data_IF_886747652729
#
_entry.id   IF_886747652729
#
_cell.length_a   1.000
_cell.length_b   1.000
_cell.length_c   1.000
_cell.angle_alpha   90.00
_cell.angle_beta   90.00
_cell.angle_gamma   90.00
#
_symmetry.space_group_name_H-M   'P 1'
#
loop_
_entity.id
_entity.type
_entity.pdbx_description
1 polymer ?
#
# COMPACT_ATOMS: atom_id res chain seq x y z
N UNK A 1 9.73 -5.41 -1.14
CA UNK A 1 8.61 -5.50 -0.49
C UNK A 1 8.29 -4.13 -0.61
N UNK A 2 7.03 -3.72 -0.78
CA UNK A 2 6.69 -2.28 -0.53
C UNK A 2 6.90 -1.63 0.78
N UNK A 3 7.70 -0.96 1.25
CA UNK A 3 8.24 -0.57 2.85
C UNK A 3 8.56 1.17 2.63
N UNK A 4 8.09 1.85 1.45
CA UNK A 4 7.78 3.75 1.13
C UNK A 4 6.52 3.96 0.56
N UNK A 5 6.26 4.59 1.34
CA UNK A 5 4.94 4.97 0.92
C UNK A 5 4.81 6.95 0.53
N UNK A 6 4.46 7.33 -0.97
CA UNK A 6 4.53 8.58 -1.30
C UNK A 6 3.04 8.75 -0.68
N UNK A 7 3.56 10.14 0.52
CA UNK A 7 1.85 11.05 0.60
C UNK A 7 1.74 12.65 0.33
N UNK A 8 1.42 12.41 -0.65
CA UNK A 8 1.12 14.41 -1.00
C UNK A 8 -0.54 14.43 -1.17
N UNK A 9 -0.71 15.78 0.23
CA UNK A 9 -2.01 15.84 0.59
C UNK A 9 -2.93 16.02 -0.59
N UNK A 10 -2.73 17.48 -1.30
CA UNK A 10 -4.15 17.80 -2.44
C UNK A 10 -4.94 17.29 -2.92
N UNK A 11 -4.32 16.25 -4.14
CA UNK A 11 -5.31 15.18 -4.34
C UNK A 11 -6.24 14.22 -3.82
N UNK A 12 -5.30 13.69 -2.51
CA UNK A 12 -5.77 12.74 -2.03
C UNK A 12 -6.75 13.20 -1.02
N UNK A 13 -6.82 14.33 -0.76
CA UNK A 13 -8.20 14.83 0.04
C UNK A 13 -9.32 15.24 -0.48
N UNK A 14 -9.13 15.53 -2.03
CA UNK A 14 -9.72 16.05 -3.20
C UNK A 14 -10.79 15.05 -3.11
N UNK A 15 -10.22 13.35 -3.92
CA UNK A 15 -10.40 12.26 -4.51
C UNK A 15 -10.97 11.47 -3.18
N UNK A 16 -10.60 11.30 -1.92
CA UNK A 16 -11.39 11.16 -0.79
C UNK A 16 -12.51 11.87 -0.38
N UNK A 17 -12.51 12.43 -0.60
CA UNK A 17 -13.91 13.48 -0.18
C UNK A 17 -14.69 13.31 -0.91
N UNK A 18 -14.45 13.73 -2.44
CA UNK A 18 -15.41 13.12 -3.69
C UNK A 18 -16.07 11.80 -4.02
N UNK A 19 -14.69 10.85 -3.48
CA UNK A 19 -15.63 9.13 -3.85
C UNK A 19 -16.01 8.54 -2.79
N UNK A 20 -15.71 9.40 -1.56
CA UNK A 20 -16.24 8.54 0.17
C UNK A 20 -17.19 9.45 0.87
N UNK A 21 -16.94 10.60 0.64
CA UNK A 21 -18.20 11.86 1.37
C UNK A 21 -17.08 12.18 2.90
N UNK A 22 -15.95 11.17 3.10
CA UNK A 22 -15.07 11.82 3.97
C UNK A 22 -14.28 12.97 4.00
N UNK A 23 -14.49 13.77 5.10
CA UNK A 23 -13.86 14.62 5.34
C UNK A 23 -11.84 14.81 5.54
N UNK A 24 -11.20 14.36 4.58
CA UNK A 24 -9.83 13.67 4.64
C UNK A 24 -9.09 14.70 5.12
N UNK A 25 -8.22 14.66 5.76
CA UNK A 25 -6.62 15.79 6.16
C UNK A 25 -5.50 14.96 6.48
N UNK A 26 -5.04 15.06 5.32
CA UNK A 26 -3.53 13.84 5.72
C UNK A 26 -2.14 14.85 5.61
N UNK A 27 -1.56 14.56 6.57
CA UNK A 27 -0.16 15.51 6.15
C UNK A 27 0.79 15.07 5.13
N UNK A 28 1.50 15.90 4.41
CA UNK A 28 2.98 15.36 3.30
C UNK A 28 3.51 14.69 3.97
N UNK A 29 4.08 13.28 3.95
CA UNK A 29 5.14 12.18 3.86
C UNK A 29 5.81 11.90 2.75
N UNK A 30 6.50 12.44 2.30
CA UNK A 30 6.85 11.65 0.96
C UNK A 30 8.03 10.52 0.86
N UNK A 31 8.29 9.93 2.22
CA UNK A 31 9.24 8.88 2.87
C UNK A 31 8.35 8.10 4.05
N UNK A 32 7.12 8.04 4.05
CA UNK A 32 6.50 7.34 5.26
C UNK A 32 7.11 6.33 5.10
N UNK A 33 7.54 5.61 6.29
CA UNK A 33 8.23 4.21 6.78
C UNK A 33 7.45 3.85 7.61
N UNK A 34 7.80 2.04 7.62
CA UNK A 34 7.05 1.09 8.91
C UNK A 34 7.36 2.17 9.66
N UNK A 35 6.64 1.80 10.92
CA UNK A 35 6.47 2.30 12.30
C UNK A 35 5.64 3.68 12.47
N UNK A 36 5.97 4.87 11.56
CA UNK A 36 5.00 5.97 10.99
C UNK A 36 3.46 5.72 11.93
N UNK A 37 2.99 5.98 11.80
CA UNK A 37 1.53 6.60 11.66
C UNK A 37 1.04 6.91 9.79
N UNK A 38 0.15 6.38 9.48
CA UNK A 38 -0.11 6.37 8.64
C UNK A 38 -1.89 6.49 8.29
N UNK A 39 -2.61 7.29 7.64
CA UNK A 39 -4.24 7.60 7.27
C UNK A 39 -4.55 7.04 6.89
N UNK A 40 -5.65 5.73 7.20
CA UNK A 40 -6.37 4.68 6.45
C UNK A 40 -8.10 5.33 6.74
N UNK A 41 -8.48 4.42 5.42
CA UNK A 41 -10.09 5.05 5.24
C UNK A 41 -10.38 3.26 5.75
N UNK A 42 -11.62 3.44 6.99
CA UNK A 42 -11.86 2.38 7.70
C UNK A 42 -13.65 2.44 6.90
N UNK A 43 -14.07 1.54 6.91
CA UNK A 43 -15.90 0.91 7.36
C UNK A 43 -15.98 1.15 9.01
N UNK A 44 -17.09 2.15 8.63
CA UNK A 44 -17.62 2.45 9.89
C UNK A 44 -19.63 2.28 9.95
N UNK A 45 -20.33 2.45 10.74
CA UNK A 45 -21.57 2.04 10.89
C UNK A 45 -22.64 3.13 10.07
N UNK A 46 -21.84 4.40 9.61
CA UNK A 46 -22.86 5.48 8.77
C UNK A 46 -21.71 5.78 7.77
N UNK A 47 -20.64 4.55 7.03
CA UNK A 47 -20.35 4.90 5.88
C UNK A 47 -18.50 4.90 6.46
N UNK A 48 -17.78 6.01 5.80
CA UNK A 48 -16.44 5.36 5.95
C UNK A 48 -16.21 6.22 6.71
N UNK A 49 -14.74 6.36 7.32
CA UNK A 49 -14.13 7.19 8.84
C UNK A 49 -12.37 7.06 8.39
N UNK A 50 -11.84 7.92 8.20
CA UNK A 50 -10.22 8.13 8.53
C UNK A 50 -9.73 8.12 9.72
N UNK A 51 -9.08 7.15 9.96
CA UNK A 51 -8.07 6.70 11.29
C UNK A 51 -6.85 6.63 10.90
N UNK A 52 -5.78 6.97 11.72
CA UNK A 52 -4.49 7.12 11.97
C UNK A 52 -4.30 5.85 12.56
N UNK A 53 -3.10 5.20 11.86
CA UNK A 53 -2.57 3.35 12.32
C UNK A 53 -1.52 3.66 12.07
N UNK A 54 -0.67 3.24 13.02
CA UNK A 54 0.52 2.61 12.71
C UNK A 54 0.98 1.26 11.97
N UNK A 55 1.88 1.79 10.88
CA UNK A 55 2.10 0.97 10.05
C UNK A 55 3.22 0.00 10.17
N UNK A 56 2.87 -1.62 10.91
CA UNK A 56 3.63 -2.92 10.66
C UNK A 56 2.70 -3.23 12.08
N UNK A 57 2.93 -4.52 12.40
CA UNK A 57 2.44 -5.17 13.75
C UNK A 57 3.55 -6.20 14.17
N UNK A 58 4.26 -6.34 15.44
CA UNK A 58 5.24 -7.41 16.16
C UNK A 58 4.31 -8.45 16.53
N UNK A 59 3.85 -9.22 16.11
CA UNK A 59 3.41 -11.17 16.48
C UNK A 59 4.13 -11.27 17.76
N UNK A 60 3.75 -12.22 19.20
CA UNK A 60 4.80 -12.09 19.82
C UNK A 60 5.62 -13.32 19.59
N UNK A 61 5.39 -13.64 18.72
CA UNK A 61 6.19 -15.02 17.91
C UNK A 61 6.89 -14.45 16.97
N UNK A 62 7.37 -13.24 16.12
CA UNK A 62 7.83 -12.97 15.56
C UNK A 62 8.75 -11.94 15.76
N UNK A 63 10.25 -12.25 15.94
CA UNK A 63 11.37 -11.48 16.27
C UNK A 63 11.47 -9.63 14.48
N UNK A 64 11.09 -10.37 13.87
CA UNK A 64 10.78 -9.10 12.78
C UNK A 64 9.38 -8.60 12.77
N UNK A 65 9.39 -6.68 12.22
CA UNK A 65 8.01 -6.47 11.95
C UNK A 65 7.48 -6.56 10.48
N UNK A 66 6.32 -7.02 10.74
CA UNK A 66 5.02 -7.50 9.56
C UNK A 66 4.71 -6.15 9.30
N UNK A 67 5.21 -5.86 7.69
CA UNK A 67 4.56 -4.69 7.12
C UNK A 67 3.52 -4.81 6.27
N UNK A 68 3.96 -5.80 5.81
CA UNK A 68 3.19 -6.61 4.81
C UNK A 68 2.67 -7.64 4.62
N UNK A 69 1.43 -7.95 4.07
CA UNK A 69 0.34 -9.46 4.18
C UNK A 69 0.67 -9.63 2.36
N UNK A 70 0.62 -11.62 2.42
CA UNK A 70 0.68 -11.61 0.50
C UNK A 70 -1.28 -11.55 0.43
N UNK A 71 -1.37 -11.13 -0.38
CA UNK A 71 -3.02 -11.20 -0.70
C UNK A 71 -3.28 -12.35 -1.16
N UNK A 72 -2.50 -13.35 -1.91
CA UNK A 72 -2.71 -14.66 -2.11
C UNK A 72 -2.68 -15.44 -1.09
N UNK A 73 -2.13 -15.37 0.35
CA UNK A 73 -2.69 -16.23 1.37
C UNK A 73 -3.55 -15.57 2.63
N UNK A 74 -3.55 -14.30 2.46
CA UNK A 74 -4.37 -13.32 3.39
C UNK A 74 -5.41 -14.34 4.19
N UNK A 75 -6.54 -14.62 3.54
CA UNK A 75 -7.35 -15.46 4.00
C UNK A 75 -6.94 -16.66 4.65
N UNK A 76 -5.53 -17.40 4.40
CA UNK A 76 -5.89 -18.23 5.10
C UNK A 76 -4.57 -18.11 6.40
N UNK A 77 -3.78 -17.46 6.03
CA UNK A 77 -2.95 -16.96 7.45
C UNK A 77 -3.41 -16.79 8.74
N UNK A 78 -3.18 -17.59 9.74
CA UNK A 78 -3.70 -17.59 11.08
C UNK A 78 -3.09 -15.96 11.69
N UNK A 79 -2.12 -15.28 11.12
CA UNK A 79 -1.87 -13.81 12.13
C UNK A 79 -2.69 -12.62 11.05
N UNK A 80 -3.24 -13.25 9.80
CA UNK A 80 -3.96 -12.45 9.20
C UNK A 80 -5.24 -12.44 8.86
N UNK A 81 -5.60 -13.57 8.95
CA UNK A 81 -7.07 -14.23 8.78
C UNK A 81 -8.24 -13.46 8.99
N UNK A 82 -8.25 -13.52 10.79
CA UNK A 82 -9.17 -12.79 11.45
C UNK A 82 -9.33 -11.22 10.91
N UNK A 83 -8.27 -10.44 10.69
CA UNK A 83 -8.12 -9.38 10.12
C UNK A 83 -8.38 -8.83 9.00
N UNK A 84 -8.31 -9.86 7.67
CA UNK A 84 -9.36 -9.98 6.70
C UNK A 84 -10.30 -9.89 6.37
N UNK A 85 -10.93 -10.84 7.51
CA UNK A 85 -12.17 -11.39 7.26
C UNK A 85 -12.92 -9.96 8.24
N UNK A 86 -12.56 -9.07 8.71
CA UNK A 86 -13.60 -7.98 9.68
C UNK A 86 -13.14 -6.18 9.68
N UNK A 87 -11.55 -6.76 9.36
CA UNK A 87 -10.37 -5.43 9.71
C UNK A 87 -9.85 -5.21 8.48
N UNK A 88 -10.61 -4.50 7.44
CA UNK A 88 -9.97 -4.24 6.18
C UNK A 88 -9.75 -2.54 6.29
N UNK A 89 -9.17 -1.80 5.22
CA UNK A 89 -8.68 -0.80 5.54
C UNK A 89 -8.11 -0.23 3.85
N UNK A 90 -8.19 1.25 3.73
CA UNK A 90 -7.12 1.48 2.67
C UNK A 90 -6.66 2.78 3.19
N UNK A 91 -5.30 2.27 2.33
CA UNK A 91 -4.48 3.83 2.68
C UNK A 91 -4.31 4.59 1.09
N UNK A 92 -4.96 5.53 1.00
CA UNK A 92 -4.73 6.46 -0.05
C UNK A 92 -2.97 7.21 -0.22
N UNK A 93 -2.91 7.12 -1.73
CA UNK A 93 -1.11 7.44 -1.45
C UNK A 93 -1.20 8.03 -2.99
N UNK A 94 -0.13 8.73 -3.16
CA UNK A 94 0.53 9.39 -4.07
C UNK A 94 1.39 8.44 -5.01
N UNK A 95 1.84 7.25 -4.62
CA UNK A 95 2.69 6.29 -5.14
C UNK A 95 3.38 5.75 -4.12
N UNK A 96 4.07 5.06 -3.98
CA UNK A 96 5.11 4.26 -3.62
C UNK A 96 6.90 4.19 -4.07
N UNK A 97 7.88 3.46 -2.86
CA UNK A 97 8.99 3.79 -3.63
C UNK A 97 9.67 1.99 -3.64
N UNK A 98 10.10 1.63 -4.54
CA UNK A 98 11.03 0.19 -4.48
C UNK A 98 12.07 0.82 -4.85
N UNK A 99 13.42 -0.19 -4.81
CA UNK A 99 14.90 0.24 -4.99
C UNK A 99 14.87 -1.13 -6.55
N UNK A 100 15.68 -0.90 -7.52
CA UNK A 100 16.32 -2.20 -7.99
C UNK A 100 17.76 -2.01 -8.17
N UNK A 101 18.51 -2.95 -7.62
CA UNK A 101 19.75 -3.67 -7.43
C UNK A 101 20.50 -3.52 -8.74
N UNK A 102 21.78 -2.92 -9.49
CA UNK A 102 22.30 -3.70 -10.84
C UNK A 102 23.27 -4.34 -10.08
N UNK A 103 23.62 -5.74 -10.80
CA UNK A 103 24.32 -6.49 -10.57
C UNK A 103 25.81 -6.07 -10.65
N UNK A 104 26.37 -5.07 -11.77
CA UNK A 104 27.19 -4.25 -11.57
C UNK A 104 27.63 -3.38 -10.99
N UNK A 105 28.26 -3.80 -9.43
CA UNK A 105 28.74 -2.84 -8.51
C UNK A 105 27.71 -2.73 -7.76
N UNK A 106 26.61 -3.44 -7.07
CA UNK A 106 25.33 -3.32 -5.68
C UNK A 106 24.84 -1.70 -6.01
N UNK A 107 24.73 -1.24 -6.71
CA UNK A 107 24.24 0.08 -6.94
C UNK A 107 22.44 -0.15 -6.94
N UNK A 108 22.07 0.70 -5.71
CA UNK A 108 20.74 0.54 -5.97
C UNK A 108 20.22 1.80 -6.55
N UNK A 109 18.82 2.10 -7.34
CA UNK A 109 18.45 3.24 -7.89
C UNK A 109 17.14 2.86 -7.38
N UNK A 110 16.68 4.20 -6.79
CA UNK A 110 15.49 4.27 -6.12
C UNK A 110 14.74 4.47 -7.28
N UNK A 111 13.03 3.83 -7.25
CA UNK A 111 12.26 4.33 -8.47
C UNK A 111 11.07 5.16 -7.98
N UNK A 112 10.06 5.78 -8.04
CA UNK A 112 9.06 6.17 -7.57
C UNK A 112 7.60 5.59 -8.35
N UNK A 113 6.77 4.82 -8.05
CA UNK A 113 5.37 4.36 -8.92
C UNK A 113 4.67 5.27 -8.38
N UNK A 114 3.72 5.64 -9.28
CA UNK A 114 2.52 6.65 -9.29
C UNK A 114 1.82 6.57 -10.04
N UNK A 115 0.48 7.01 -10.29
CA UNK A 115 -0.65 7.44 -11.80
C UNK A 115 0.14 7.95 -12.64
N UNK A 116 0.15 7.86 -13.71
CA UNK A 116 0.32 8.83 -14.68
C UNK A 116 0.03 10.30 -14.78
N UNK A 117 -1.38 10.93 -14.26
CA UNK A 117 -2.29 11.86 -14.48
C UNK A 117 -1.95 12.41 -12.58
N UNK A 118 -1.01 11.70 -11.94
CA UNK A 118 -0.70 12.16 -10.45
C UNK A 118 -2.01 12.05 -9.40
N UNK A 119 -3.23 11.00 -10.00
CA UNK A 119 -4.28 11.01 -9.19
C UNK A 119 -3.73 9.57 -8.10
N UNK A 120 -4.74 10.15 -7.10
CA UNK A 120 -4.33 9.03 -6.16
C UNK A 120 -4.88 7.15 -6.08
N UNK A 121 -3.65 6.49 -5.94
CA UNK A 121 -3.71 5.15 -5.54
C UNK A 121 -4.26 4.44 -4.27
N UNK A 122 -5.03 3.88 -4.22
CA UNK A 122 -5.94 3.35 -3.32
C UNK A 122 -4.91 1.99 -2.85
N UNK A 123 -4.16 1.91 -1.70
CA UNK A 123 -3.54 0.57 -1.37
C UNK A 123 -4.34 -0.60 -0.25
N UNK A 124 -4.71 -1.30 -0.71
CA UNK A 124 -5.34 -2.45 0.02
C UNK A 124 -4.89 -2.34 1.47
N UNK A 125 -5.18 -2.84 2.77
CA UNK A 125 -4.79 -3.49 3.80
C UNK A 125 -5.22 -3.58 5.12
N UNK A 126 -5.10 -4.24 5.77
CA UNK A 126 -6.13 -4.92 7.40
C UNK A 126 -5.55 -4.02 8.43
N UNK A 127 -6.10 -4.13 9.55
CA UNK A 127 -5.79 -3.20 10.40
C UNK A 127 -5.87 -3.98 11.70
N UNK A 128 -5.17 -4.01 12.70
CA UNK A 128 -4.89 -4.83 14.51
C UNK A 128 -5.28 -3.77 15.14
N UNK A 129 -5.73 -4.33 16.52
CA UNK A 129 -6.33 -3.64 17.27
C UNK A 129 -8.31 -4.38 17.92
N UNK A 130 -8.92 -3.42 18.58
CA UNK A 130 -9.95 -4.11 18.93
C UNK A 130 -11.33 -2.66 17.78
N UNK A 131 -12.23 -3.03 17.85
CA UNK A 131 -13.12 -2.46 17.27
C UNK A 131 -12.98 -0.78 17.47
N UNK A 132 -13.24 -0.46 18.38
CA UNK A 132 -13.37 0.51 20.03
C UNK A 132 -12.05 1.00 19.02
N UNK A 133 -11.04 0.97 19.11
CA UNK A 133 -9.45 1.11 19.15
C UNK A 133 -8.09 0.63 18.31
N UNK A 134 -8.88 0.63 17.02
CA UNK A 134 -8.24 1.00 15.69
C UNK A 134 -6.45 1.44 16.27
N UNK A 135 -5.05 0.73 15.92
CA UNK A 135 -3.88 0.70 16.33
C UNK A 135 -3.14 0.71 15.37
N UNK A 136 -2.88 -0.51 14.75
CA UNK A 136 -2.06 -0.91 13.65
C UNK A 136 -2.61 -1.65 12.13
N UNK A 137 -1.74 -1.21 11.22
CA UNK A 137 -2.60 -1.74 10.12
C UNK A 137 -0.61 -2.61 9.38
N UNK A 138 -1.28 -3.58 8.17
CA UNK A 138 -0.67 -4.10 7.31
C UNK A 138 -0.87 -3.60 5.97
N UNK A 139 -0.24 -3.28 4.93
CA UNK A 139 -0.40 -3.06 3.59
C UNK A 139 -0.34 -4.61 2.68
N UNK A 140 -1.21 -4.83 2.09
CA UNK A 140 -1.07 -6.05 1.19
C UNK A 140 -0.39 -5.78 0.44
N UNK A 141 0.18 -7.14 -0.17
CA UNK A 141 0.87 -7.34 -1.41
C UNK A 141 0.19 -8.46 -2.36
N UNK A 142 0.75 -7.96 -3.94
CA UNK A 142 0.35 -9.25 -4.84
C UNK A 142 1.39 -9.49 -6.00
N UNK A 143 1.58 -10.38 -7.08
CA UNK A 143 1.82 -10.21 -7.76
C UNK A 143 2.29 -9.16 -8.49
N UNK A 144 3.41 -8.71 -9.41
CA UNK A 144 3.73 -7.58 -10.13
C UNK A 144 3.07 -8.03 -11.39
N UNK A 145 2.56 -6.45 -11.99
CA UNK A 145 2.69 -6.35 -13.41
C UNK A 145 3.73 -6.36 -13.91
N UNK A 146 3.82 -7.09 -15.51
CA UNK A 146 5.15 -6.77 -15.98
C UNK A 146 6.07 -5.47 -15.88
N UNK A 147 5.06 -4.24 -15.70
CA UNK A 147 6.31 -3.24 -15.33
C UNK A 147 7.11 -3.14 -14.29
N UNK A 148 6.17 -3.59 -12.74
CA UNK A 148 6.37 -3.29 -11.61
C UNK A 148 7.30 -4.52 -11.40
N UNK A 149 7.46 -5.51 -12.13
CA UNK A 149 8.52 -6.98 -12.20
C UNK A 149 9.96 -6.41 -12.66
N UNK A 150 10.20 -5.58 -13.83
CA UNK A 150 11.75 -5.39 -14.00
C UNK A 150 12.25 -4.35 -12.99
N UNK A 151 11.27 -4.18 -11.66
CA UNK A 151 12.18 -3.44 -10.62
C UNK A 151 11.83 -4.06 -9.29
N UNK A 152 10.63 -4.93 -9.26
CA UNK A 152 10.41 -5.71 -8.09
C UNK A 152 9.64 -6.83 -8.05
N UNK A 153 10.01 -7.89 -7.49
CA UNK A 153 8.81 -9.12 -7.86
C UNK A 153 7.67 -8.97 -6.89
N UNK A 154 7.26 -8.24 -6.35
CA UNK A 154 5.55 -7.47 -5.39
C UNK A 154 5.35 -6.01 -5.84
N UNK A 155 4.40 -6.03 -5.93
CA UNK A 155 4.16 -4.74 -6.03
C UNK A 155 2.45 -4.30 -4.97
N UNK A 156 1.99 -3.11 -4.31
CA UNK A 156 0.98 -3.15 -3.49
C UNK A 156 -0.17 -3.80 -4.45
N UNK A 157 -0.98 -4.40 -3.50
CA UNK A 157 -2.58 -4.47 -3.78
C UNK A 157 -3.55 -3.07 -4.27
N UNK A 158 -3.76 -2.73 -5.16
CA UNK A 158 -3.80 -1.66 -5.36
C UNK A 158 -5.51 -1.67 -5.88
N UNK A 159 -6.25 -1.27 -5.33
CA UNK A 159 -7.82 -0.87 -5.83
C UNK A 159 -8.19 0.48 -6.81
N UNK A 160 -9.47 0.20 -7.45
CA UNK A 160 -9.75 0.80 -8.49
C UNK A 160 -10.76 1.58 -7.47
N UNK A 161 -10.80 3.00 -7.25
CA UNK A 161 -11.60 3.89 -6.61
C UNK A 161 -13.17 3.30 -6.58
N UNK A 162 -14.20 2.73 -7.54
CA UNK A 162 -14.84 1.98 -7.55
C UNK A 162 -15.15 0.80 -6.98
N UNK A 163 -14.32 0.03 -6.37
CA UNK A 163 -13.81 -1.00 -5.96
C UNK A 163 -13.68 -1.15 -3.74
N UNK A 164 -13.31 0.56 -3.94
CA UNK A 164 -12.86 0.51 -2.20
C UNK A 164 -13.97 0.40 -1.88
N UNK A 165 -15.27 0.75 -1.56
CA UNK A 165 -16.38 0.22 -1.32
C UNK A 165 -16.56 -1.44 -0.47
N UNK A 166 -16.63 -1.83 -1.94
CA UNK A 166 -16.57 -3.46 -1.92
C UNK A 166 -15.74 -3.72 -0.93
N UNK A 167 -14.52 -3.30 -1.26
CA UNK A 167 -12.97 -4.30 -0.13
C UNK A 167 -13.27 -3.62 1.24
N UNK A 168 -13.78 -2.76 1.53
CA UNK A 168 -14.19 -2.28 2.88
C UNK A 168 -15.03 -2.99 3.65
N UNK A 169 -16.64 -3.24 2.86
CA UNK A 169 -17.59 -3.76 3.13
C UNK A 169 -18.52 -5.09 2.93
N UNK A 170 -17.69 -5.77 1.71
CA UNK A 170 -18.45 -6.69 1.35
C UNK A 170 -17.34 -8.05 2.61
N UNK A 171 -18.61 -9.47 2.92
CA UNK A 171 -18.07 -10.42 2.70
C UNK A 171 -16.24 -10.97 1.79
N UNK A 172 -15.32 -11.65 2.58
CA UNK A 172 -14.73 -11.76 2.13
C UNK A 172 -14.62 -12.87 0.49
N UNK A 173 -15.53 -13.45 0.65
CA UNK A 173 -15.98 -14.56 -0.93
C UNK A 173 -16.23 -13.62 -1.98
N UNK A 174 -16.57 -12.56 -2.00
CA UNK A 174 -16.91 -11.50 -3.04
C UNK A 174 -15.42 -10.79 -3.46
N UNK A 175 -14.05 -11.02 -2.19
CA UNK A 175 -13.17 -10.19 -2.57
C UNK A 175 -12.10 -11.07 -3.83
N UNK A 176 -12.00 -12.20 -4.05
CA UNK A 176 -11.34 -13.09 -4.60
C UNK A 176 -10.89 -12.18 -5.78
N UNK A 177 -11.81 -11.91 -6.63
CA UNK A 177 -10.94 -11.07 -7.64
C UNK A 177 -10.46 -9.62 -7.30
N UNK A 178 -10.46 -9.08 -6.54
CA UNK A 178 -9.41 -7.75 -5.87
C UNK A 178 -8.58 -8.21 -5.17
N UNK A 179 -7.96 -9.80 -5.07
CA UNK A 179 -6.76 -10.18 -4.25
C UNK A 179 -5.68 -9.90 -5.57
N UNK A 180 -6.33 -9.62 -6.71
CA UNK A 180 -5.52 -9.38 -7.79
C UNK A 180 -4.71 -8.18 -7.93
N UNK A 181 -3.55 -8.17 -8.55
CA UNK A 181 -3.66 -7.05 -9.49
C UNK A 181 -4.39 -6.52 -10.35
N UNK A 182 -4.83 -4.71 -10.34
CA UNK A 182 -5.72 -4.59 -11.04
C UNK A 182 -4.70 -4.21 -12.01
N UNK A 183 -5.64 -3.94 -13.12
CA UNK A 183 -4.84 -3.97 -14.47
C UNK A 183 -4.54 -1.96 -14.80
N UNK A 184 -4.16 -1.19 -13.48
CA UNK A 184 -4.35 0.05 -13.18
C UNK A 184 -2.83 0.72 -14.24
N UNK A 185 -3.17 1.89 -14.98
CA UNK A 185 -1.55 2.37 -15.59
C UNK A 185 -1.03 3.32 -14.72
N UNK A 186 0.40 2.70 -14.80
CA UNK A 186 1.21 3.40 -13.53
C UNK A 186 2.68 3.87 -14.53
N UNK A 187 3.11 4.64 -14.16
CA UNK A 187 4.45 5.82 -14.47
C UNK A 187 5.24 5.52 -13.05
N UNK A 188 6.60 5.17 -13.87
CA UNK A 188 7.44 4.84 -12.49
C UNK A 188 8.93 5.69 -13.29
N UNK A 189 8.89 6.84 -12.29
CA UNK A 189 9.83 7.89 -11.96
C UNK A 189 11.64 7.38 -11.42
N UNK A 190 12.79 7.16 -11.80
CA UNK A 190 13.88 7.05 -11.19
C UNK A 190 14.03 8.66 -10.14
N UNK A 191 14.64 8.30 -9.27
CA UNK A 191 14.67 9.22 -8.14
C UNK A 191 16.43 9.53 -7.61
N UNK A 192 16.55 10.39 -7.48
CA UNK A 192 18.20 10.45 -7.18
C UNK A 192 18.74 10.49 -8.79
N UNK A 193 20.44 10.81 -8.61
CA UNK A 193 21.29 10.32 -9.60
C UNK A 193 21.34 8.62 -10.17
N UNK A 194 21.26 8.73 -11.41
CA UNK A 194 21.68 7.18 -11.94
C UNK A 194 22.40 6.70 -11.45
N UNK A 195 22.60 5.04 -11.12
CA UNK A 195 24.08 4.36 -10.85
C UNK A 195 25.04 4.93 -12.05
N UNK A 196 26.00 4.76 -11.42
CA UNK A 196 27.19 5.00 -12.33
C UNK A 196 27.34 3.46 -12.83
N UNK A 197 27.57 3.35 -13.91
CA UNK A 197 28.42 2.00 -14.57
C UNK A 197 29.44 2.40 -14.95
N UNK A 198 30.29 1.41 -14.09
CA UNK A 198 31.89 1.52 -14.26
C UNK A 198 31.87 0.76 -15.60
N UNK A 199 31.27 0.85 -16.70
CA UNK A 199 32.27 0.54 -17.64
C UNK A 199 33.29 -0.11 -17.55
N UNK A 200 34.00 -1.57 -17.13
CA UNK A 200 35.47 -2.21 -17.09
C UNK A 200 36.08 -1.85 -18.25
N UNK A 201 36.74 -1.14 -18.96
CA UNK A 201 37.76 -0.87 -19.89
C UNK A 201 38.50 -1.97 -19.70
N UNK A 202 38.20 -3.64 -19.90
CA UNK A 202 39.37 -4.25 -20.48
C UNK A 202 38.85 -5.60 -21.10
#
# INVERSE_FOLDING_TARGET
MCGRIDIQPNNINEAVKAGFGVDWNTKENRDLRPTQRVDALLSAPTGFVQTSLQWGIKPSWSKQLLINAQAETVATKQTFRDSFESRRCVIPCSGWYEWKIFEEGGQKQKFRFHAPDEAPLFMAGIWFGEIATPSQLVTLTTHPTPQCEQIHHRMPLLLQSAQVPRWLSNPPSDLERLLRAPGLPLSLTPEGPPPIIQNSLF
#
